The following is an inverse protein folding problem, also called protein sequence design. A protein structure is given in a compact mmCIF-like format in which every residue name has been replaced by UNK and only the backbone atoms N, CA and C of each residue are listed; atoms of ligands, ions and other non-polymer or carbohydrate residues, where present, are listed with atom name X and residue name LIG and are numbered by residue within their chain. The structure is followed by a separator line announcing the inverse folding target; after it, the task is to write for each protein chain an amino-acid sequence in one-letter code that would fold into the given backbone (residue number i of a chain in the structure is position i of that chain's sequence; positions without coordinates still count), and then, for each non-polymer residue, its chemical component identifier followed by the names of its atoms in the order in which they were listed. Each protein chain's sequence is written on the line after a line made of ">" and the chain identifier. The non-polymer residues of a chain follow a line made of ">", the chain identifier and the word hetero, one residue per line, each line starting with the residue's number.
data_IF_979272126871
#
_entry.id   IF_979272126871
#
_cell.length_a   1.000
_cell.length_b   1.000
_cell.length_c   1.000
_cell.angle_alpha   90.00
_cell.angle_beta   90.00
_cell.angle_gamma   90.00
#
_symmetry.space_group_name_H-M   'P 1'
#
loop_
_entity.id
_entity.type
_entity.pdbx_description
1 polymer ?
#
# COMPACT_ATOMS: atom_id res chain seq x y z
N UNK A 1 11.70 27.75 4.15
CA UNK A 1 10.20 27.02 3.43
C UNK A 1 8.92 27.78 3.91
N UNK A 2 8.23 27.85 2.89
CA UNK A 2 6.36 28.44 3.19
C UNK A 2 5.63 27.15 3.46
N UNK A 3 4.62 27.53 4.46
CA UNK A 3 3.74 26.25 4.70
C UNK A 3 2.29 26.56 4.07
N UNK A 4 1.88 25.84 3.49
CA UNK A 4 0.77 26.25 2.56
C UNK A 4 -0.28 26.05 3.75
N UNK A 5 -1.73 27.61 3.82
CA UNK A 5 -2.71 27.45 4.93
C UNK A 5 -3.76 27.19 3.53
N UNK A 6 -3.50 26.69 2.82
CA UNK A 6 -4.70 26.38 1.95
C UNK A 6 -5.33 27.48 1.31
N UNK A 7 -5.27 28.71 1.48
CA UNK A 7 -5.12 30.21 0.42
C UNK A 7 -4.44 31.18 0.61
N UNK A 8 -2.78 30.86 1.26
CA UNK A 8 -1.76 31.41 1.56
C UNK A 8 -1.03 30.73 1.84
N UNK A 9 0.67 31.49 1.80
CA UNK A 9 1.77 31.02 2.55
C UNK A 9 2.13 31.57 3.93
N UNK A 10 2.01 30.99 4.76
CA UNK A 10 3.02 30.69 6.12
C UNK A 10 3.56 31.59 6.28
N UNK A 11 4.14 32.29 7.69
CA UNK A 11 5.87 32.93 7.07
C UNK A 11 6.46 32.05 6.86
N UNK A 12 8.12 32.34 6.42
CA UNK A 12 8.61 31.14 6.14
C UNK A 12 9.59 30.92 7.72
N UNK A 13 9.60 29.60 7.78
CA UNK A 13 10.59 28.82 8.65
C UNK A 13 11.73 28.45 7.96
N UNK A 14 13.24 28.20 8.32
CA UNK A 14 14.17 27.45 8.98
C UNK A 14 14.16 26.50 9.11
N UNK A 15 14.08 25.25 7.90
CA UNK A 15 13.36 23.64 8.95
C UNK A 15 15.23 22.98 8.76
N UNK A 16 15.96 23.46 7.91
CA UNK A 16 17.37 22.74 7.92
C UNK A 16 18.43 23.70 7.14
N UNK A 17 19.93 23.23 7.07
CA UNK A 17 20.40 23.84 6.56
C UNK A 17 21.26 22.59 5.50
N UNK A 18 21.83 22.86 4.00
CA UNK A 18 22.66 22.12 3.22
C UNK A 18 23.36 22.53 2.53
N UNK A 19 24.42 21.78 1.85
CA UNK A 19 26.00 22.98 0.93
C UNK A 19 25.18 23.33 -0.27
N UNK A 20 25.54 23.88 -0.81
CA UNK A 20 24.85 25.25 -1.88
C UNK A 20 25.08 24.41 -3.07
N UNK A 21 25.68 23.51 -3.82
CA UNK A 21 26.00 22.70 -5.02
C UNK A 21 25.17 21.61 -4.89
N UNK A 22 24.41 21.15 -6.00
CA UNK A 22 23.81 19.80 -5.65
C UNK A 22 22.54 20.18 -6.80
N UNK A 23 21.93 18.38 -7.14
CA UNK A 23 20.57 18.40 -7.17
C UNK A 23 19.80 18.08 -5.83
N UNK A 24 18.51 19.01 -5.98
CA UNK A 24 17.28 19.24 -4.96
C UNK A 24 16.26 18.65 -5.33
N UNK A 25 15.75 17.81 -4.23
CA UNK A 25 14.32 17.62 -4.68
C UNK A 25 13.42 16.71 -3.56
N UNK A 26 12.21 16.95 -3.60
CA UNK A 26 11.60 16.77 -2.63
C UNK A 26 10.89 15.86 -2.26
N UNK A 27 10.46 14.65 -2.47
CA UNK A 27 9.30 13.86 -2.12
C UNK A 27 9.15 12.90 -0.54
N UNK A 28 7.99 11.77 -0.34
CA UNK A 28 7.51 11.28 0.65
C UNK A 28 8.68 9.82 0.59
N UNK A 29 10.37 10.09 0.83
CA UNK A 29 10.81 8.78 0.35
C UNK A 29 10.90 7.76 1.18
N UNK A 30 9.96 8.10 2.51
CA UNK A 30 9.76 7.28 3.77
C UNK A 30 8.25 6.34 3.72
N UNK A 31 7.76 7.40 3.19
CA UNK A 31 5.79 6.53 2.85
C UNK A 31 4.95 7.33 3.83
N UNK A 32 5.81 7.52 5.16
CA UNK A 32 4.65 8.71 6.23
C UNK A 32 3.54 9.67 5.69
N UNK A 33 3.17 9.82 4.42
CA UNK A 33 2.52 11.17 4.23
C UNK A 33 3.30 12.41 4.67
N UNK A 34 4.30 12.81 4.56
CA UNK A 34 5.25 13.77 4.49
C UNK A 34 6.25 13.97 3.90
N UNK A 35 6.37 14.99 2.79
CA UNK A 35 7.39 15.16 1.89
C UNK A 35 8.87 15.94 2.39
N UNK A 36 9.31 14.20 2.36
CA UNK A 36 11.17 15.31 2.65
C UNK A 36 11.81 15.93 1.48
N UNK A 37 13.06 16.11 1.97
CA UNK A 37 14.41 16.94 1.40
C UNK A 37 15.41 16.05 1.24
N UNK A 38 15.79 15.26 -0.76
CA UNK A 38 16.71 14.90 -0.89
C UNK A 38 17.89 15.90 -1.30
N UNK A 39 19.13 15.78 -1.12
CA UNK A 39 19.65 16.66 -1.26
C UNK A 39 21.29 15.51 -2.08
N UNK A 40 21.40 15.74 -3.43
CA UNK A 40 22.69 14.80 -3.77
C UNK A 40 24.26 15.60 -4.50
N UNK A 41 24.96 15.34 -4.21
CA UNK A 41 26.17 16.09 -3.88
C UNK A 41 27.36 15.08 -3.65
N UNK A 42 28.67 15.79 -4.10
CA UNK A 42 29.78 14.48 -3.41
C UNK A 42 29.60 13.42 -3.54
N UNK A 43 28.97 12.57 -4.57
CA UNK A 43 28.04 11.46 -5.00
C UNK A 43 27.36 10.75 -4.25
N UNK A 44 27.16 11.67 -2.93
CA UNK A 44 25.93 10.61 -1.93
C UNK A 44 24.85 11.64 -2.29
N UNK A 45 22.96 10.51 -1.88
CA UNK A 45 22.20 11.01 -1.98
C UNK A 45 22.33 10.96 -0.44
N UNK A 46 21.34 12.62 0.03
CA UNK A 46 21.17 12.50 1.94
C UNK A 46 20.20 12.57 1.58
N UNK A 47 19.39 12.23 2.57
CA UNK A 47 18.26 12.54 2.70
C UNK A 47 17.94 13.26 4.48
N UNK A 48 16.96 14.37 4.00
CA UNK A 48 16.53 14.79 5.21
C UNK A 48 14.97 14.69 5.52
N UNK A 49 14.32 13.39 6.54
CA UNK A 49 13.02 13.16 7.00
C UNK A 49 12.61 14.15 7.24
N UNK A 50 11.10 14.85 7.11
CA UNK A 50 10.72 15.40 7.17
C UNK A 50 9.46 14.93 8.63
N UNK A 51 9.48 15.61 9.52
CA UNK A 51 8.95 15.59 11.06
C UNK A 51 7.23 16.32 10.87
N UNK A 52 6.98 16.96 9.85
CA UNK A 52 6.07 17.96 9.86
C UNK A 52 6.10 19.60 10.39
N UNK A 53 7.37 19.60 11.49
CA UNK A 53 7.86 21.02 11.62
C UNK A 53 8.96 21.33 11.45
N UNK A 54 9.80 20.60 10.80
CA UNK A 54 11.35 20.37 10.62
C UNK A 54 11.76 19.53 10.11
N UNK A 55 13.03 19.21 9.40
CA UNK A 55 13.75 18.46 8.94
C UNK A 55 14.67 17.51 10.05
N UNK A 56 15.08 16.60 9.95
CA UNK A 56 15.99 15.33 10.63
C UNK A 56 17.29 15.68 10.05
N UNK A 57 18.31 15.88 11.37
CA UNK A 57 19.75 15.58 10.46
C UNK A 57 19.44 14.34 9.29
N UNK A 58 20.49 14.84 7.83
CA UNK A 58 20.61 14.15 7.00
C UNK A 58 21.59 12.81 7.29
N UNK A 59 21.04 12.07 6.71
CA UNK A 59 21.22 11.14 6.25
C UNK A 59 21.74 10.56 4.91
N UNK A 60 23.17 9.89 4.34
CA UNK A 60 22.97 9.18 3.60
C UNK A 60 22.61 7.74 3.28
N UNK A 61 21.51 8.19 2.47
CA UNK A 61 20.55 6.43 2.05
C UNK A 61 21.31 5.77 0.50
N UNK A 62 22.12 6.31 0.24
CA UNK A 62 22.98 6.12 -0.71
C UNK A 62 23.51 6.60 -1.77
N UNK A 63 24.07 6.10 -2.92
CA UNK A 63 25.14 7.18 -3.75
C UNK A 63 25.08 7.08 -4.95
N UNK A 64 25.28 8.15 -5.75
CA UNK A 64 25.25 8.28 -7.25
C UNK A 64 26.45 8.44 -7.89
N UNK A 65 26.80 8.45 -8.90
CA UNK A 65 27.86 8.34 -9.85
C UNK A 65 27.39 8.61 -11.66
N UNK A 66 28.19 9.51 -11.97
CA UNK A 66 28.10 9.73 -13.34
C UNK A 66 27.21 11.37 -13.25
N UNK A 67 27.34 12.41 -14.22
CA UNK A 67 26.71 13.23 -14.69
C UNK A 67 25.76 13.48 -15.04
N UNK A 68 24.40 12.20 -14.96
CA UNK A 68 23.37 12.09 -15.41
C UNK A 68 21.74 12.66 -15.25
N UNK A 69 20.90 12.23 -15.45
CA UNK A 69 19.52 12.90 -15.35
C UNK A 69 19.35 12.00 -13.69
N UNK A 70 19.08 12.54 -12.83
CA UNK A 70 18.46 12.31 -11.31
C UNK A 70 17.26 12.75 -11.50
N UNK A 71 16.07 11.63 -10.83
CA UNK A 71 15.10 12.04 -10.40
C UNK A 71 14.40 11.27 -9.56
N UNK A 72 13.03 10.91 -8.92
CA UNK A 72 12.42 10.26 -7.89
C UNK A 72 11.42 9.79 -8.39
N UNK A 73 10.75 8.95 -8.20
CA UNK A 73 9.42 8.52 -8.23
C UNK A 73 9.27 7.20 -7.56
N UNK A 74 8.02 6.55 -7.15
CA UNK A 74 7.39 5.60 -7.08
C UNK A 74 7.81 4.36 -7.93
N UNK A 75 9.07 3.87 -8.24
CA UNK A 75 9.22 2.76 -9.44
C UNK A 75 9.11 0.98 -8.88
N UNK A 76 8.18 0.69 -8.22
CA UNK A 76 8.84 -0.66 -7.32
C UNK A 76 7.05 -0.57 -6.55
N UNK A 77 6.17 0.62 -6.66
CA UNK A 77 5.25 0.30 -6.70
C UNK A 77 4.77 0.31 -4.55
N UNK A 78 5.73 0.74 -4.09
CA UNK A 78 5.29 0.68 -2.49
C UNK A 78 5.14 2.20 -1.82
N UNK A 79 5.03 2.91 -2.36
CA UNK A 79 4.73 4.00 -2.07
C UNK A 79 5.68 4.81 -1.45
N UNK A 80 6.84 4.87 -1.27
CA UNK A 80 8.02 5.33 -0.86
C UNK A 80 8.91 5.59 -2.37
N UNK A 81 9.28 7.23 -2.60
CA UNK A 81 9.73 7.12 -3.93
C UNK A 81 11.44 6.98 -3.68
N UNK A 82 11.04 6.17 -4.91
CA UNK A 82 12.95 5.19 -5.05
C UNK A 82 13.43 6.45 -5.96
N UNK A 83 14.70 6.78 -5.70
CA UNK A 83 16.02 7.55 -6.52
C UNK A 83 16.66 6.50 -7.71
N UNK A 84 16.14 7.24 -9.18
CA UNK A 84 16.61 7.31 -10.15
C UNK A 84 17.70 8.12 -10.66
N UNK A 85 18.97 7.48 -11.44
CA UNK A 85 19.69 7.69 -12.25
C UNK A 85 20.12 7.00 -13.57
N UNK A 86 20.40 8.50 -14.65
CA UNK A 86 21.13 8.12 -15.71
C UNK A 86 23.16 7.92 -15.14
N UNK A 87 23.79 7.62 -15.83
CA UNK A 87 24.91 7.00 -15.52
C UNK A 87 25.59 6.59 -17.11
N UNK A 88 26.03 7.41 -17.40
CA UNK A 88 26.50 6.62 -18.91
C UNK A 88 25.42 6.22 -20.23
N UNK A 89 25.41 5.04 -19.94
CA UNK A 89 24.83 3.85 -20.58
C UNK A 89 23.65 3.56 -19.70
N UNK A 90 23.45 3.15 -18.30
CA UNK A 90 22.63 2.76 -17.47
C UNK A 90 22.03 3.39 -16.87
N UNK A 91 20.74 2.79 -16.56
CA UNK A 91 19.81 3.37 -15.39
C UNK A 91 19.63 2.82 -13.98
N UNK A 92 20.16 3.09 -13.01
CA UNK A 92 20.03 2.49 -12.04
C UNK A 92 18.58 3.08 -10.96
N UNK A 93 18.27 2.61 -10.50
CA UNK A 93 17.31 2.45 -9.58
C UNK A 93 17.57 1.78 -7.77
N UNK A 94 17.37 3.29 -6.99
CA UNK A 94 17.74 2.49 -5.54
C UNK A 94 16.72 2.84 -4.84
N UNK A 95 15.90 2.15 -4.32
CA UNK A 95 14.83 1.87 -3.73
C UNK A 95 15.18 2.07 -1.82
N UNK A 96 14.16 2.39 -1.55
CA UNK A 96 14.16 2.36 0.16
C UNK A 96 13.68 0.65 0.73
N UNK A 97 14.57 0.16 0.82
CA UNK A 97 14.13 -1.19 1.93
C UNK A 97 13.74 -0.73 3.23
N UNK A 98 12.84 -0.25 3.26
CA UNK A 98 12.01 -0.11 4.69
C UNK A 98 10.68 -0.35 5.20
N UNK A 99 9.91 -1.18 5.85
CA UNK A 99 8.42 -1.12 6.05
C UNK A 99 7.74 -0.08 5.80
N UNK A 100 6.84 0.04 4.90
CA UNK A 100 6.03 1.30 5.00
C UNK A 100 5.51 1.98 6.53
N UNK A 101 5.44 2.97 6.75
CA UNK A 101 5.48 3.24 8.37
C UNK A 101 4.02 3.44 8.65
N UNK A 102 3.53 3.44 10.09
CA UNK A 102 1.94 3.88 10.29
C UNK A 102 1.28 2.50 10.59
N UNK A 103 1.69 1.53 9.98
CA UNK A 103 0.97 0.10 10.07
C UNK A 103 1.10 -0.54 11.56
N UNK A 104 -0.14 -1.85 12.00
CA UNK A 104 -0.59 -2.66 12.54
C UNK A 104 -0.05 -3.66 12.48
N UNK A 105 1.62 -3.46 13.31
CA UNK A 105 2.01 -4.97 12.68
C UNK A 105 2.32 -6.39 13.83
N UNK A 106 1.61 -5.90 14.69
CA UNK A 106 1.45 -6.69 15.95
C UNK A 106 0.36 -6.12 16.92
N UNK A 107 -0.09 -6.68 17.53
CA UNK A 107 -1.42 -6.90 18.47
C UNK A 107 -0.43 -8.07 19.81
N UNK A 108 -0.36 -7.84 20.87
CA UNK A 108 -0.63 -8.69 22.12
C UNK A 108 -1.56 -8.35 23.05
N UNK A 109 -2.59 -9.65 23.41
CA UNK A 109 -3.57 -9.08 24.29
C UNK A 109 -3.09 -9.43 25.64
N UNK A 110 -3.37 -9.29 26.86
CA UNK A 110 -3.14 -9.38 28.04
C UNK A 110 -3.00 -10.81 28.52
N UNK A 111 -3.03 -11.89 28.12
CA UNK A 111 -2.57 -13.20 28.53
C UNK A 111 -1.44 -13.58 27.15
N UNK A 112 -0.81 -12.91 26.76
CA UNK A 112 0.12 -13.13 26.05
C UNK A 112 0.41 -13.69 24.59
N UNK A 113 -0.95 -13.68 24.11
CA UNK A 113 -1.32 -14.03 22.83
C UNK A 113 -1.17 -13.26 21.77
N UNK A 114 -0.66 -13.06 21.00
CA UNK A 114 -0.09 -12.76 19.50
C UNK A 114 -0.79 -12.91 18.36
N UNK A 115 -0.96 -11.52 17.82
CA UNK A 115 -1.67 -11.15 16.09
C UNK A 115 -0.38 -10.22 15.30
N UNK A 116 0.15 -11.42 14.45
CA UNK A 116 1.22 -10.62 13.97
C UNK A 116 0.29 -9.92 12.29
N UNK A 117 0.57 -9.48 11.95
CA UNK A 117 -0.06 -8.80 10.15
C UNK A 117 1.03 -8.07 9.57
N UNK A 118 1.11 -8.78 8.26
CA UNK A 118 1.46 -8.70 7.21
C UNK A 118 1.14 -7.84 5.84
N UNK A 119 1.78 -6.75 5.50
CA UNK A 119 1.08 -5.66 4.36
C UNK A 119 1.67 -5.87 3.16
N UNK A 120 0.82 -5.83 1.89
CA UNK A 120 1.55 -5.74 0.89
C UNK A 120 0.53 -4.57 0.55
N UNK A 121 1.44 -3.54 -0.98
CA UNK A 121 1.01 -3.10 -1.62
C UNK A 121 -0.30 -3.70 -2.93
N UNK A 122 -1.72 -3.07 -3.01
CA UNK A 122 -1.93 -3.44 -4.37
C UNK A 122 -1.40 -3.57 -5.71
N UNK A 123 -0.31 -3.29 -5.91
CA UNK A 123 0.50 -3.30 -7.08
C UNK A 123 1.59 -4.91 -7.05
N UNK A 124 1.31 -4.80 -5.82
CA UNK A 124 2.15 -6.50 -5.50
C UNK A 124 1.13 -7.84 -6.38
N UNK A 125 1.64 -8.22 -7.25
CA UNK A 125 0.33 -9.16 -8.22
C UNK A 125 0.85 -10.64 -6.88
N UNK A 126 1.27 -11.30 -6.04
CA UNK A 126 1.10 -12.02 -4.90
C UNK A 126 -0.18 -11.86 -3.96
N UNK A 127 -0.86 -10.56 -3.93
CA UNK A 127 -2.00 -10.26 -3.07
C UNK A 127 -3.21 -9.82 -3.90
N UNK A 128 -2.98 -9.00 -5.23
CA UNK A 128 -3.82 -8.72 -5.62
C UNK A 128 -4.27 -8.74 -7.09
N UNK A 129 -5.37 -9.14 -7.79
CA UNK A 129 -5.30 -9.55 -9.15
C UNK A 129 -6.50 -8.19 -10.06
N UNK A 130 -5.93 -7.07 -10.56
CA UNK A 130 -6.72 -6.13 -11.15
C UNK A 130 -7.89 -6.96 -11.56
N UNK A 131 -8.75 -6.50 -11.98
CA UNK A 131 -10.07 -6.74 -13.06
C UNK A 131 -9.71 -6.72 -14.76
N UNK A 132 -10.20 -7.32 -15.39
CA UNK A 132 -9.51 -6.83 -16.82
C UNK A 132 -10.68 -7.69 -17.87
N UNK A 133 -10.67 -7.25 -19.45
CA UNK A 133 -11.84 -8.22 -19.92
C UNK A 133 -13.04 -7.89 -19.64
N UNK A 134 -13.92 -9.04 -19.65
CA UNK A 134 -15.49 -9.06 -19.16
C UNK A 134 -15.77 -8.16 -17.38
N UNK A 135 -15.16 -8.24 -16.73
CA UNK A 135 -15.17 -7.83 -15.51
C UNK A 135 -14.47 -6.57 -15.14
N UNK A 136 -13.88 -6.05 -16.20
CA UNK A 136 -13.03 -4.41 -16.64
C UNK A 136 -14.12 -3.75 -15.88
N UNK A 137 -13.48 -2.39 -14.90
CA UNK A 137 -15.01 -1.47 -15.06
C UNK A 137 -15.38 -1.10 -16.07
N UNK A 138 -16.45 -0.61 -16.30
CA UNK A 138 -17.42 0.49 -17.10
C UNK A 138 -17.26 1.87 -16.62
N UNK A 139 -16.94 2.86 -17.61
CA UNK A 139 -17.28 4.20 -16.68
C UNK A 139 -18.52 4.12 -16.65
N UNK A 140 -19.18 5.26 -15.39
CA UNK A 140 -17.81 6.03 -14.50
C UNK A 140 -17.29 4.98 -14.00
N UNK A 141 -17.01 3.80 -13.49
CA UNK A 141 -16.51 3.07 -12.76
C UNK A 141 -14.84 2.50 -13.26
N UNK A 142 -13.77 3.17 -12.35
CA UNK A 142 -12.80 2.24 -12.72
C UNK A 142 -12.41 1.48 -11.76
N UNK A 143 -11.24 0.74 -12.40
CA UNK A 143 -10.35 -0.79 -12.00
C UNK A 143 -9.44 0.30 -11.39
N UNK A 144 -9.08 0.02 -9.91
CA UNK A 144 -7.90 0.55 -9.42
C UNK A 144 -6.54 -0.64 -8.86
N UNK A 145 -5.51 -0.11 -8.77
CA UNK A 145 -4.14 -0.69 -8.83
C UNK A 145 -2.92 0.45 -8.38
N UNK A 146 -3.79 1.21 -7.19
CA UNK A 146 -2.77 2.17 -6.26
C UNK A 146 -1.69 1.82 -5.63
N UNK A 147 -0.74 1.76 -4.72
CA UNK A 147 -0.12 1.17 -3.61
C UNK A 147 -0.47 1.62 -2.28
N UNK A 148 -1.88 1.52 -2.37
CA UNK A 148 -2.75 0.87 -1.29
C UNK A 148 -2.29 -0.58 -0.51
N UNK A 149 -2.36 -0.15 0.93
CA UNK A 149 -1.48 -1.37 1.93
C UNK A 149 -2.97 -2.32 1.90
N UNK A 150 -2.67 -3.46 1.75
CA UNK A 150 -3.34 -4.72 2.49
C UNK A 150 -3.30 -5.47 2.77
N UNK A 151 -3.84 -6.14 3.77
CA UNK A 151 -3.47 -7.78 4.98
C UNK A 151 -2.60 -8.55 3.62
N UNK A 152 -1.77 -8.98 3.39
CA UNK A 152 -1.24 -10.25 2.99
C UNK A 152 -1.10 -11.99 3.86
N UNK A 153 -0.76 -11.49 5.00
CA UNK A 153 -0.82 -12.83 5.96
C UNK A 153 -1.23 -12.03 7.62
N UNK A 154 -1.82 -13.11 8.19
CA UNK A 154 -1.66 -13.11 9.80
C UNK A 154 -1.50 -14.26 10.23
N UNK A 155 -0.86 -13.52 11.18
CA UNK A 155 -0.37 -15.02 12.35
C UNK A 155 -0.81 -14.95 13.35
N UNK A 156 -1.63 -16.08 14.35
CA UNK A 156 -2.30 -15.44 15.47
C UNK A 156 -1.27 -16.64 16.38
N UNK A 157 -1.07 -16.38 17.50
CA UNK A 157 -0.59 -17.39 18.70
C UNK A 157 -1.77 -17.27 19.84
N UNK A 158 -2.33 -18.23 20.98
CA UNK A 158 -3.03 -17.86 21.72
C UNK A 158 -1.70 -17.95 23.15
N UNK A 159 -0.92 -17.87 22.76
CA UNK A 159 0.52 -17.54 23.56
C UNK A 159 0.46 -19.33 24.92
N UNK A 160 -0.14 -19.63 24.46
CA UNK A 160 -0.17 -21.23 24.81
C UNK A 160 0.45 -22.70 23.92
N UNK A 161 0.72 -21.97 23.28
CA UNK A 161 1.99 -22.79 21.97
C UNK A 161 0.97 -23.16 20.45
N UNK A 162 -0.19 -22.85 20.58
CA UNK A 162 -1.31 -22.82 18.87
C UNK A 162 -0.76 -21.95 18.90
N UNK A 163 -0.68 -22.26 16.61
CA UNK A 163 -0.23 -20.99 15.88
C UNK A 163 -1.15 -21.31 14.81
N UNK A 164 -1.93 -20.19 14.42
CA UNK A 164 -2.42 -19.77 13.47
C UNK A 164 -2.20 -19.36 12.16
N UNK A 165 -2.21 -19.38 10.61
CA UNK A 165 -1.71 -18.55 9.59
C UNK A 165 -2.79 -18.71 8.37
N UNK A 166 -2.94 -17.51 8.30
CA UNK A 166 -3.93 -17.58 7.01
C UNK A 166 -3.32 -16.28 6.24
N UNK A 167 -2.91 -16.68 4.88
CA UNK A 167 -3.15 -16.09 3.84
C UNK A 167 -4.28 -15.50 3.18
N UNK A 168 -4.05 -14.07 2.52
CA UNK A 168 -5.31 -13.24 2.20
C UNK A 168 -4.75 -12.82 0.49
N UNK A 169 -5.81 -12.73 -0.11
CA UNK A 169 -5.61 -12.09 -1.62
C UNK A 169 -7.03 -11.60 -1.83
N UNK A 170 -6.84 -10.62 -2.84
CA UNK A 170 -7.93 -9.67 -3.19
C UNK A 170 -8.08 -9.54 -4.65
N UNK A 171 -9.51 -9.32 -5.46
CA UNK A 171 -9.16 -9.04 -6.51
C UNK A 171 -10.08 -8.10 -7.02
N UNK A 172 -9.98 -6.86 -8.46
CA UNK A 172 -11.47 -6.31 -8.42
C UNK A 172 -11.30 -5.15 -8.02
N UNK A 173 -10.60 -4.05 -7.07
CA UNK A 173 -10.79 -3.29 -6.41
C UNK A 173 -11.25 -1.85 -7.43
N UNK A 174 -12.59 -1.41 -7.30
CA UNK A 174 -13.02 -0.35 -8.05
C UNK A 174 -13.65 0.49 -7.56
N UNK A 175 -13.23 2.30 -7.86
CA UNK A 175 -13.59 3.47 -7.32
C UNK A 175 -15.01 4.01 -8.47
N UNK A 176 -15.85 5.21 -7.90
CA UNK A 176 -16.56 5.57 -8.50
C UNK A 176 -16.46 7.36 -8.88
N UNK A 177 -15.96 7.21 -10.26
CA UNK A 177 -15.20 8.53 -10.82
C UNK A 177 -16.22 10.07 -10.24
N UNK A 178 -17.50 10.01 -10.28
CA UNK A 178 -18.29 10.92 -10.01
C UNK A 178 -18.91 10.82 -8.77
N UNK A 179 -17.89 10.67 -8.00
CA UNK A 179 -18.40 11.16 -6.51
C UNK A 179 -18.81 9.90 -5.84
N UNK A 180 -19.21 8.63 -5.27
CA UNK A 180 -19.27 7.71 -4.54
C UNK A 180 -17.92 6.90 -3.60
N UNK A 181 -16.73 7.62 -4.46
CA UNK A 181 -16.03 7.12 -3.93
C UNK A 181 -15.12 5.70 -4.47
N UNK A 182 -14.81 5.09 -3.45
CA UNK A 182 -14.32 3.28 -3.41
C UNK A 182 -15.44 2.34 -3.29
N UNK A 183 -15.16 1.19 -3.99
CA UNK A 183 -16.31 0.57 -4.49
C UNK A 183 -15.94 -0.66 -3.66
N UNK A 184 -14.71 -0.85 -3.22
CA UNK A 184 -14.18 -1.75 -2.28
C UNK A 184 -13.44 -2.56 -3.53
N UNK A 185 -13.25 -4.09 -2.67
CA UNK A 185 -12.99 -5.21 -3.98
C UNK A 185 -14.04 -5.85 -4.35
N UNK A 186 -13.90 -6.54 -5.50
CA UNK A 186 -14.95 -8.13 -6.08
C UNK A 186 -14.94 -9.05 -5.07
N UNK A 187 -13.72 -9.43 -4.53
CA UNK A 187 -13.53 -10.33 -3.88
C UNK A 187 -12.31 -10.33 -2.85
N UNK A 188 -12.86 -11.37 -2.08
CA UNK A 188 -11.39 -11.11 -0.64
C UNK A 188 -10.94 -13.04 -0.85
N UNK A 189 -9.97 -13.60 -0.68
CA UNK A 189 -9.69 -14.89 -0.52
C UNK A 189 -8.59 -15.24 0.51
N UNK A 190 -9.30 -15.76 1.58
CA UNK A 190 -8.56 -16.03 3.01
C UNK A 190 -8.37 -17.85 3.20
N UNK A 191 -6.73 -17.92 3.30
CA UNK A 191 -6.34 -19.18 3.42
C UNK A 191 -5.95 -19.45 4.60
N UNK A 192 -6.42 -20.49 5.43
CA UNK A 192 -6.28 -21.29 6.23
C UNK A 192 -5.56 -22.76 5.93
N UNK A 193 -3.86 -22.50 6.18
CA UNK A 193 -3.23 -23.47 5.43
C UNK A 193 -2.97 -24.62 6.30
N UNK A 194 -3.58 -24.41 7.82
CA UNK A 194 -3.21 -25.97 8.68
C UNK A 194 -4.42 -26.68 8.39
N UNK A 195 -6.13 -26.14 7.82
CA UNK A 195 -6.92 -26.65 7.67
C UNK A 195 -7.20 -27.17 6.63
N UNK A 196 -6.22 -26.80 5.35
CA UNK A 196 -6.38 -26.81 4.32
C UNK A 196 -7.62 -26.26 3.86
N UNK A 197 -8.18 -25.23 4.13
CA UNK A 197 -9.42 -24.20 3.95
C UNK A 197 -9.40 -23.34 3.40
N UNK A 198 -10.28 -22.84 2.27
CA UNK A 198 -10.26 -21.57 1.87
C UNK A 198 -11.57 -20.93 1.92
N UNK A 199 -11.59 -19.57 2.17
CA UNK A 199 -12.70 -18.64 2.18
C UNK A 199 -12.47 -18.10 1.30
N UNK A 200 -13.60 -17.84 -0.34
CA UNK A 200 -13.60 -16.33 -0.57
C UNK A 200 -15.15 -15.46 -0.58
N UNK A 201 -14.64 -14.69 -0.10
CA UNK A 201 -16.30 -13.72 -0.28
C UNK A 201 -15.93 -12.50 -1.29
N UNK A 202 -17.52 -13.21 -2.40
CA UNK A 202 -17.24 -11.84 -3.36
C UNK A 202 -18.56 -10.73 -2.10
N UNK A 203 -18.15 -9.44 -3.39
CA UNK A 203 -18.75 -8.39 -2.52
C UNK A 203 -19.81 -7.77 -3.91
N UNK A 204 -20.71 -7.00 -3.02
CA UNK A 204 -21.48 -6.11 -4.21
C UNK A 204 -20.47 -4.69 -4.26
N UNK A 205 -20.38 -4.39 -5.57
CA UNK A 205 -19.98 -2.86 -5.83
C UNK A 205 -20.79 -2.58 -6.20
N UNK A 206 -22.06 -2.60 -6.43
CA UNK A 206 -23.24 -1.88 -7.13
C UNK A 206 -24.51 -1.55 -5.80
N UNK A 207 -24.43 0.03 -5.65
CA UNK A 207 -25.33 0.60 -4.85
C UNK A 207 -26.67 0.01 -5.00
N UNK A 208 -27.51 0.27 -3.87
CA UNK A 208 -27.28 0.54 -2.36
C UNK A 208 -26.07 -1.06 -1.65
N UNK A 209 -26.10 -1.32 -2.43
CA UNK A 209 -25.28 -2.91 -1.69
C UNK A 209 -23.94 -2.70 -1.58
N UNK A 210 -23.23 -1.70 -2.12
CA UNK A 210 -21.66 -1.50 -1.80
C UNK A 210 -20.86 -2.18 -0.68
N UNK A 211 -19.90 -3.14 -0.75
CA UNK A 211 -19.39 -3.88 0.13
C UNK A 211 -19.92 -4.68 1.23
N UNK A 212 -21.34 -5.16 0.96
CA UNK A 212 -22.09 -6.18 1.25
C UNK A 212 -21.95 -7.67 0.48
N UNK A 213 -21.35 -8.50 1.36
CA UNK A 213 -21.01 -9.86 0.69
C UNK A 213 -22.41 -10.50 -0.59
N UNK A 214 -21.76 -10.77 -1.19
CA UNK A 214 -23.11 -11.12 -2.61
C UNK A 214 -23.04 -12.54 -2.29
N UNK A 215 -21.69 -13.42 -2.04
CA UNK A 215 -21.70 -14.73 -1.97
C UNK A 215 -20.91 -15.01 -0.93
N UNK A 216 -20.13 -16.42 -0.50
CA UNK A 216 -19.66 -16.86 0.63
C UNK A 216 -19.13 -18.39 -0.02
N UNK A 217 -18.10 -18.53 -0.26
CA UNK A 217 -17.79 -19.87 -1.19
C UNK A 217 -16.51 -20.65 0.02
N UNK A 218 -16.23 -21.24 0.74
CA UNK A 218 -15.76 -22.38 1.38
C UNK A 218 -15.20 -23.74 0.80
N UNK A 219 -14.60 -24.04 0.52
CA UNK A 219 -13.57 -25.35 -0.49
C UNK A 219 -12.33 -25.59 0.38
N UNK A 220 -12.09 -26.91 -0.07
CA UNK A 220 -10.59 -27.38 0.32
C UNK A 220 -9.53 -26.52 -0.44
N UNK A 221 -8.85 -26.25 0.17
CA UNK A 221 -7.70 -25.36 -0.60
C UNK A 221 -6.31 -25.84 -1.28
N UNK A 222 -6.30 -27.73 -1.58
CA UNK A 222 -5.64 -27.82 -2.10
C UNK A 222 -6.18 -28.69 -3.56
N UNK A 223 -7.30 -28.75 -3.67
CA UNK A 223 -7.95 -28.82 -4.87
C UNK A 223 -9.51 -28.49 -5.43
N UNK A 224 -9.80 -27.60 -4.41
CA UNK A 224 -11.30 -26.61 -4.55
C UNK A 224 -12.67 -27.83 -4.42
N UNK A 225 -12.56 -28.60 -4.21
CA UNK A 225 -13.22 -29.47 -3.21
C UNK A 225 -14.63 -28.34 -2.21
N UNK A 226 -15.58 -28.40 -2.46
CA UNK A 226 -16.71 -27.52 -1.87
C UNK A 226 -16.67 -28.10 -0.51
N UNK A 227 -16.68 -27.35 0.61
CA UNK A 227 -17.60 -27.73 1.73
C UNK A 227 -18.80 -26.77 1.62
N UNK A 228 -18.70 -25.61 1.89
CA UNK A 228 -20.07 -24.86 1.67
C UNK A 228 -20.10 -23.58 0.56
N UNK A 229 -21.60 -23.39 0.29
CA UNK A 229 -21.68 -21.57 -0.45
C UNK A 229 -22.38 -21.23 0.17
N UNK A 230 -22.76 -20.07 0.39
CA UNK A 230 -23.40 -19.17 0.80
C UNK A 230 -23.51 -17.95 0.51
N UNK A 231 -25.18 -17.91 -0.72
CA UNK A 231 -25.95 -16.86 -1.56
C UNK A 231 -26.18 -15.85 -0.24
N UNK A 232 -26.48 -14.24 -0.22
CA UNK A 232 -26.67 -13.41 0.28
C UNK A 232 -27.57 -12.62 -1.16
N UNK A 233 -28.83 -12.28 -0.95
CA UNK A 233 -29.72 -11.28 -1.48
C UNK A 233 -30.25 -10.76 -0.63
N UNK A 234 -30.45 -9.41 -1.64
CA UNK A 234 -30.63 -8.41 -0.84
C UNK A 234 -32.21 -7.07 -2.02
N UNK A 235 -33.09 -7.07 -1.25
CA UNK A 235 -34.07 -6.72 -1.55
C UNK A 235 -34.45 -4.96 -0.94
N UNK A 236 -34.70 -4.17 -1.46
CA UNK A 236 -35.26 -3.16 -1.26
C UNK A 236 -37.13 -3.42 -0.81
N UNK A 237 -37.34 -2.49 0.03
CA UNK A 237 -39.17 -2.96 0.17
C UNK A 237 -39.58 -1.65 0.11
N UNK A 238 -39.00 -0.41 -0.69
CA UNK A 238 -39.81 0.59 -0.83
C UNK A 238 -39.48 0.48 -2.20
N UNK A 239 -39.16 -0.50 -3.61
CA UNK A 239 -39.52 -0.10 -4.55
C UNK A 239 -41.04 -0.32 -5.45
#
# INVERSE_FOLDING_TARGET
>A
MYLSTGTAFATGQIWGTYACCGLHQVADTNGDGKTDYVYADGGNINVYVSTGSTFSAPAVWGTYSGSGTRQLGDFNGDRKEDYIQGNGNNIKVSTVNAPFPDLVTNITNPFGGTTAVTYKPLTDSTVYTKDTGAQAAVYPNVDLQHPLYVVSNLTASDGLGANYAYDYSYAGAKAHLLGRGGLGFRSMQEIDSSANKRTTTFYNQTFPYTSLPSNIETDRASDGVPFKDTIHTYWNENA
#
